data_IF_971216063752
#
_entry.id   IF_971216063752
#
_cell.length_a   1.000
_cell.length_b   1.000
_cell.length_c   1.000
_cell.angle_alpha   90.00
_cell.angle_beta   90.00
_cell.angle_gamma   90.00
#
_symmetry.space_group_name_H-M   'P 1'
#
loop_
_entity.id
_entity.type
_entity.pdbx_description
1 polymer ?
#
# COMPACT_ATOMS: atom_id res chain seq x y z
N UNK A 1 -4.39 9.76 4.98
CA UNK A 1 -3.95 8.96 3.74
C UNK A 1 -5.23 8.42 3.49
N UNK A 2 -4.90 7.97 2.04
CA UNK A 2 -6.61 7.89 1.37
C UNK A 2 -6.18 5.93 1.88
N UNK A 3 -5.36 5.47 1.62
CA UNK A 3 -5.56 4.00 1.82
C UNK A 3 -5.95 3.75 3.15
N UNK A 4 -5.29 4.11 4.31
CA UNK A 4 -5.80 4.19 5.44
C UNK A 4 -7.02 4.35 5.96
N UNK A 5 -7.40 5.25 5.19
CA UNK A 5 -9.32 5.97 5.46
C UNK A 5 -10.08 4.67 4.60
N UNK A 6 -9.35 3.89 3.91
CA UNK A 6 -10.38 2.98 3.31
C UNK A 6 -10.55 1.56 3.94
N UNK A 7 -9.39 1.60 4.81
CA UNK A 7 -8.81 0.51 5.89
C UNK A 7 -10.09 0.44 7.25
N UNK A 8 -9.86 1.74 7.34
CA UNK A 8 -10.63 2.63 8.74
C UNK A 8 -11.91 2.52 8.29
N UNK A 9 -12.38 2.48 7.39
CA UNK A 9 -13.88 2.40 6.71
C UNK A 9 -14.46 1.09 6.87
N UNK A 10 -13.51 0.23 6.61
CA UNK A 10 -13.94 -1.59 6.26
C UNK A 10 -13.34 -2.08 7.85
N UNK A 11 -13.40 -1.28 8.83
CA UNK A 11 -12.90 -1.32 10.72
C UNK A 11 -12.54 -2.63 10.38
N UNK A 12 -11.02 -2.75 9.98
CA UNK A 12 -10.30 -3.59 9.75
C UNK A 12 -8.75 -3.32 10.85
N UNK A 13 -7.68 -4.54 11.51
CA UNK A 13 -7.02 -3.99 11.88
C UNK A 13 -5.99 -4.20 10.92
N UNK A 14 -4.86 -3.02 10.89
CA UNK A 14 -3.58 -2.60 9.89
C UNK A 14 -2.18 -2.16 10.75
N UNK A 15 -1.19 -2.82 10.41
CA UNK A 15 -0.41 -2.30 10.42
C UNK A 15 -0.24 -1.03 9.58
N UNK A 16 0.98 -0.08 9.99
CA UNK A 16 1.27 1.25 9.05
C UNK A 16 2.90 0.75 9.25
N UNK A 17 3.96 1.25 8.08
CA UNK A 17 5.18 0.90 7.97
C UNK A 17 5.46 2.66 7.51
N UNK A 18 6.09 3.19 8.05
CA UNK A 18 6.62 4.23 7.37
C UNK A 18 8.08 3.97 6.91
N UNK A 19 7.81 3.80 5.45
CA UNK A 19 9.37 3.72 4.85
C UNK A 19 10.41 4.60 4.40
N UNK A 20 9.89 6.14 4.37
CA UNK A 20 10.17 7.58 4.44
C UNK A 20 11.70 7.61 5.19
N UNK A 21 11.88 7.43 6.14
CA UNK A 21 13.32 7.10 6.82
C UNK A 21 14.43 6.32 6.24
N UNK A 22 13.42 5.39 5.53
CA UNK A 22 14.45 4.15 5.21
C UNK A 22 15.10 4.49 3.43
N UNK A 23 14.07 5.79 3.64
CA UNK A 23 13.81 6.10 1.36
C UNK A 23 15.19 6.93 1.51
N UNK A 24 16.04 7.57 2.59
CA UNK A 24 17.64 8.01 2.06
C UNK A 24 18.61 6.97 1.52
N UNK A 25 18.54 5.69 2.85
CA UNK A 25 19.86 4.69 1.98
C UNK A 25 19.52 4.15 0.95
N UNK A 26 17.77 3.58 1.07
CA UNK A 26 17.25 3.28 -0.49
C UNK A 26 17.51 3.90 -1.82
N UNK A 27 17.28 5.18 -1.86
CA UNK A 27 16.82 6.37 -2.87
C UNK A 27 18.46 5.95 -3.71
N UNK A 28 20.15 5.74 -2.95
CA UNK A 28 21.20 5.96 -3.31
C UNK A 28 21.47 4.66 -3.92
N UNK A 29 20.38 3.62 -3.74
CA UNK A 29 20.24 2.15 -3.94
C UNK A 29 19.52 1.77 -5.21
N UNK A 30 18.35 2.09 -5.21
CA UNK A 30 17.03 2.49 -6.07
C UNK A 30 17.15 3.23 -7.31
N UNK A 31 18.38 3.88 -7.10
CA UNK A 31 18.48 5.13 -8.43
C UNK A 31 18.83 4.07 -9.21
N UNK A 32 19.77 2.89 -9.03
CA UNK A 32 20.22 2.05 -10.17
C UNK A 32 19.47 0.93 -10.32
N UNK A 33 17.93 0.64 -10.12
CA UNK A 33 17.91 -1.26 -10.06
C UNK A 33 16.01 -1.25 -10.29
N UNK A 34 15.46 -0.04 -10.05
CA UNK A 34 13.63 -0.53 -10.30
C UNK A 34 13.22 0.79 -10.54
N UNK A 35 12.12 0.82 -11.31
CA UNK A 35 11.23 1.90 -11.53
C UNK A 35 10.18 1.58 -9.98
N UNK A 36 9.94 2.66 -9.35
CA UNK A 36 9.40 2.66 -8.14
C UNK A 36 7.93 2.73 -8.26
N UNK A 37 6.99 1.79 -8.13
CA UNK A 37 5.57 2.04 -8.35
C UNK A 37 5.54 2.47 -7.15
N UNK A 38 4.87 3.75 -7.22
CA UNK A 38 3.81 4.62 -6.40
C UNK A 38 3.62 4.00 -4.68
N UNK A 39 4.41 5.07 -3.35
CA UNK A 39 3.54 5.00 -2.54
C UNK A 39 2.57 5.63 -2.46
N UNK A 40 1.53 5.14 -1.38
CA UNK A 40 1.43 4.18 -0.30
C UNK A 40 1.19 2.89 -0.87
N UNK A 41 1.58 1.79 -0.42
CA UNK A 41 1.04 0.26 -1.23
C UNK A 41 0.83 -0.43 -0.01
N UNK A 42 -0.45 -1.27 -0.29
CA UNK A 42 -1.56 -2.16 0.60
C UNK A 42 -0.35 -3.72 0.34
N UNK A 43 -0.54 -4.44 1.32
CA UNK A 43 -0.20 -5.69 1.10
C UNK A 43 -1.21 -6.59 2.24
N UNK A 44 -1.69 -7.76 1.84
CA UNK A 44 -2.60 -9.02 2.73
C UNK A 44 -2.20 -10.04 2.46
N UNK A 45 -1.78 -11.08 3.71
CA UNK A 45 -1.31 -11.64 4.03
C UNK A 45 -0.03 -12.08 3.27
N UNK A 46 0.79 -10.79 2.91
CA UNK A 46 2.05 -10.93 2.75
C UNK A 46 2.25 -10.63 1.10
N UNK A 47 1.21 -10.70 0.17
CA UNK A 47 0.78 -10.07 -1.23
C UNK A 47 0.60 -9.18 -1.29
N UNK A 48 1.20 -8.35 -2.26
CA UNK A 48 1.09 -7.25 -2.66
C UNK A 48 -0.02 -6.60 -3.54
N UNK A 49 -1.24 -5.89 -2.96
CA UNK A 49 -2.79 -5.45 -3.53
C UNK A 49 -1.87 -4.54 -4.53
N UNK A 50 -1.72 -3.62 -4.29
CA UNK A 50 -1.22 -2.61 -5.13
C UNK A 50 -1.17 -1.31 -4.62
N UNK A 51 -0.73 0.03 -5.21
CA UNK A 51 -0.95 1.32 -4.89
C UNK A 51 -2.17 1.88 -4.49
N UNK A 52 -2.21 3.11 -4.54
CA UNK A 52 -3.70 3.90 -3.81
C UNK A 52 -4.65 4.05 -4.68
N UNK A 53 -4.81 4.04 -5.94
CA UNK A 53 -5.79 3.63 -7.03
C UNK A 53 -6.13 2.60 -7.29
N UNK A 54 -5.62 1.67 -7.10
CA UNK A 54 -5.65 0.15 -7.48
C UNK A 54 -6.94 -0.06 -5.82
N UNK A 55 -6.25 0.30 -4.63
CA UNK A 55 -7.41 -0.28 -3.42
C UNK A 55 -8.62 0.59 -3.59
N UNK A 56 -8.60 2.00 -3.96
CA UNK A 56 -9.72 2.81 -4.31
C UNK A 56 -10.95 1.97 -4.92
N UNK A 57 -10.10 1.12 -6.19
CA UNK A 57 -11.20 1.04 -7.06
C UNK A 57 -11.17 -0.78 -6.79
N UNK A 58 -10.61 -1.60 -5.81
CA UNK A 58 -10.90 -2.70 -5.49
C UNK A 58 -11.72 -1.96 -4.12
N UNK A 59 -11.93 -1.41 -3.65
CA UNK A 59 -12.54 -0.73 -2.41
C UNK A 59 -14.33 -0.32 -3.16
N UNK A 60 -14.28 0.45 -4.03
CA UNK A 60 -15.37 0.62 -4.99
C UNK A 60 -16.11 -0.61 -5.25
N UNK A 61 -15.34 -1.58 -5.89
CA UNK A 61 -15.94 -3.09 -6.10
C UNK A 61 -15.98 -4.35 -5.21
N UNK A 62 -16.47 -3.89 -4.06
CA UNK A 62 -16.20 -4.80 -2.74
C UNK A 62 -15.18 -6.33 -3.10
N UNK A 63 -14.61 -6.07 -3.57
CA UNK A 63 -13.12 -6.89 -4.10
C UNK A 63 -12.23 -6.79 -2.82
N UNK A 64 -11.96 -5.88 -2.23
CA UNK A 64 -10.95 -5.58 -1.23
C UNK A 64 -11.93 -5.96 0.50
N UNK A 65 -12.96 -5.88 0.20
CA UNK A 65 -13.77 -6.23 1.45
C UNK A 65 -13.82 -8.50 1.94
N UNK A 66 -13.42 -8.54 0.39
CA UNK A 66 -13.38 -10.36 0.59
C UNK A 66 -12.35 -10.54 0.54
N UNK A 67 -11.37 -10.04 0.21
CA UNK A 67 -9.57 -9.74 0.98
C UNK A 67 -9.75 -11.51 1.95
N UNK A 68 -9.17 -12.00 2.17
CA UNK A 68 -8.58 -13.36 3.34
C UNK A 68 -8.06 -12.46 4.52
#
# INVERSE_FOLDING_TARGET
MRVASVLEQLGVEYGAVDVVPMLEPLREVTGEISDWRTFPQLYVNGKLVGGCDIVEEMYASDELAKMP
#
